data_IF_539422473680
#
_entry.id   IF_539422473680
#
_cell.length_a   1.000
_cell.length_b   1.000
_cell.length_c   1.000
_cell.angle_alpha   90.00
_cell.angle_beta   90.00
_cell.angle_gamma   90.00
#
_symmetry.space_group_name_H-M   'P 1'
#
loop_
_entity.id
_entity.type
_entity.pdbx_description
1 polymer ?
#
# COMPACT_ATOMS: atom_id res chain seq x y z
N UNK A 1 82.49 5.98 40.61
CA UNK A 1 81.34 6.34 39.50
C UNK A 1 80.35 6.18 40.43
N UNK A 2 79.30 7.53 40.52
CA UNK A 2 78.05 7.67 41.33
C UNK A 2 76.97 7.52 40.58
N UNK A 3 76.26 5.99 40.41
CA UNK A 3 75.15 6.13 39.56
C UNK A 3 73.75 6.98 40.33
N UNK A 4 73.54 7.88 39.48
CA UNK A 4 72.10 9.02 39.55
C UNK A 4 71.25 7.70 38.76
N UNK A 5 70.43 7.27 40.04
CA UNK A 5 69.02 6.77 39.64
C UNK A 5 67.85 7.67 39.26
N UNK A 6 67.30 8.39 38.18
CA UNK A 6 66.47 8.93 37.72
C UNK A 6 65.00 8.23 37.97
N UNK A 7 64.50 8.94 39.04
CA UNK A 7 62.66 8.68 38.91
C UNK A 7 62.02 9.27 38.24
N UNK A 8 61.70 8.79 37.31
CA UNK A 8 60.22 9.43 36.48
C UNK A 8 59.04 9.88 37.03
N UNK A 9 58.90 10.58 37.92
CA UNK A 9 57.54 10.93 38.39
C UNK A 9 56.57 11.42 37.52
N UNK A 10 55.69 10.24 36.74
CA UNK A 10 54.56 11.02 36.07
C UNK A 10 53.07 11.20 36.78
N UNK A 11 53.31 12.61 36.72
CA UNK A 11 51.98 13.01 37.83
C UNK A 11 50.88 13.00 36.72
N UNK A 12 49.48 12.09 36.82
CA UNK A 12 48.67 12.52 36.07
C UNK A 12 47.61 13.28 36.26
N UNK A 13 47.60 14.57 36.33
CA UNK A 13 46.49 15.03 36.51
C UNK A 13 45.43 15.07 35.85
N UNK A 14 44.19 14.85 36.65
CA UNK A 14 42.69 14.35 35.85
C UNK A 14 42.54 15.91 35.47
N UNK A 15 42.90 15.29 34.18
CA UNK A 15 42.29 17.10 33.29
C UNK A 15 40.93 17.37 33.27
N UNK A 16 40.67 17.79 34.05
CA UNK A 16 38.98 18.47 33.62
C UNK A 16 39.09 19.23 32.66
N UNK A 17 38.40 18.59 31.67
CA UNK A 17 38.14 19.44 30.61
C UNK A 17 37.11 20.02 30.64
N UNK A 18 36.89 21.05 31.20
CA UNK A 18 35.42 21.99 31.28
C UNK A 18 35.51 22.52 30.10
N UNK A 19 34.14 22.45 29.12
CA UNK A 19 33.54 23.05 27.89
C UNK A 19 34.52 23.25 26.89
N UNK A 20 34.69 22.05 26.21
CA UNK A 20 35.26 21.97 24.83
C UNK A 20 34.18 20.81 24.19
N UNK A 21 33.96 21.34 23.00
CA UNK A 21 33.29 19.97 21.88
C UNK A 21 34.86 19.10 21.63
N UNK A 22 34.17 17.41 21.80
CA UNK A 22 34.52 16.57 21.25
C UNK A 22 34.69 16.73 19.29
N UNK A 23 36.16 16.40 19.22
CA UNK A 23 36.05 16.15 17.63
C UNK A 23 36.84 14.56 17.59
N UNK A 24 36.11 13.88 16.57
CA UNK A 24 36.81 12.95 16.23
C UNK A 24 36.98 13.07 14.66
N UNK A 25 38.34 12.96 13.76
CA UNK A 25 38.75 13.16 12.63
C UNK A 25 38.15 14.63 12.28
N UNK A 26 37.86 15.47 13.14
CA UNK A 26 37.66 16.78 12.90
C UNK A 26 38.80 18.01 13.67
N UNK A 27 39.01 18.42 13.53
CA UNK A 27 39.65 19.56 14.35
C UNK A 27 38.78 21.25 14.95
N UNK A 28 37.70 21.60 14.20
CA UNK A 28 36.92 22.39 14.11
C UNK A 28 35.34 21.72 14.40
N UNK A 29 35.41 21.02 15.54
CA UNK A 29 33.95 20.34 16.11
C UNK A 29 32.50 21.57 16.39
N UNK A 30 31.99 20.98 15.65
CA UNK A 30 30.66 22.17 15.71
C UNK A 30 29.45 21.89 16.86
N UNK A 31 29.51 20.62 17.37
CA UNK A 31 28.59 20.20 18.66
C UNK A 31 29.43 19.68 19.47
N UNK A 32 29.38 19.14 21.02
CA UNK A 32 29.61 18.58 21.82
C UNK A 32 30.72 17.86 21.45
N UNK A 33 29.68 17.07 20.36
CA UNK A 33 30.55 15.47 20.16
C UNK A 33 30.40 15.71 18.62
N UNK A 34 31.59 15.75 17.57
CA UNK A 34 31.66 15.80 16.41
C UNK A 34 32.43 14.87 15.47
N UNK A 35 31.62 13.73 14.98
CA UNK A 35 32.18 12.37 14.51
C UNK A 35 32.30 12.44 13.19
N UNK A 36 33.50 12.67 12.10
CA UNK A 36 33.65 12.53 10.85
C UNK A 36 33.88 11.05 10.50
N UNK A 37 33.23 10.49 9.55
CA UNK A 37 33.03 9.24 9.14
C UNK A 37 32.25 8.03 10.08
N UNK A 38 33.11 6.97 10.20
CA UNK A 38 31.63 5.70 10.36
C UNK A 38 31.37 5.63 12.01
N UNK A 39 30.17 5.30 12.35
CA UNK A 39 29.89 5.52 13.61
C UNK A 39 29.57 3.91 13.33
N UNK A 40 29.66 3.16 14.59
CA UNK A 40 29.09 1.56 14.68
C UNK A 40 28.48 1.15 16.55
N UNK A 41 27.40 0.72 16.07
CA UNK A 41 27.01 0.80 17.36
C UNK A 41 26.46 -1.17 17.61
N UNK A 42 26.80 -2.02 18.65
CA UNK A 42 26.51 -2.96 18.55
C UNK A 42 28.12 -4.41 18.47
N UNK A 43 27.45 -5.55 18.35
CA UNK A 43 28.74 -6.60 17.81
C UNK A 43 29.00 -6.74 17.00
N UNK A 44 30.39 -7.59 16.52
CA UNK A 44 31.25 -7.73 15.50
C UNK A 44 30.18 -7.99 14.35
N UNK A 45 29.47 -8.98 14.45
CA UNK A 45 28.58 -9.38 13.36
C UNK A 45 27.17 -8.51 13.43
N UNK A 46 26.62 -8.12 14.20
CA UNK A 46 25.48 -7.67 13.93
C UNK A 46 25.35 -6.27 14.65
N UNK A 47 25.46 -4.81 13.93
CA UNK A 47 25.54 -3.62 14.47
C UNK A 47 24.43 -2.87 13.34
N UNK A 48 24.26 -1.95 13.98
CA UNK A 48 23.60 -0.33 13.89
C UNK A 48 25.24 0.50 12.80
N UNK A 49 25.07 0.78 11.96
CA UNK A 49 26.64 1.62 11.52
C UNK A 49 25.64 3.10 10.66
N UNK A 50 25.98 4.17 10.96
CA UNK A 50 26.10 5.33 10.30
C UNK A 50 27.32 6.04 9.71
N UNK A 51 27.46 6.13 8.09
CA UNK A 51 28.22 6.90 7.82
C UNK A 51 28.17 8.28 7.50
N UNK A 52 28.58 8.65 8.34
CA UNK A 52 28.49 10.88 8.32
C UNK A 52 28.74 11.72 7.17
N UNK A 53 29.60 10.82 6.09
CA UNK A 53 30.07 11.28 5.11
C UNK A 53 28.58 10.99 4.05
N UNK A 54 28.33 9.73 4.01
CA UNK A 54 27.30 8.98 2.85
C UNK A 54 26.21 9.28 3.23
N UNK A 55 25.75 9.29 4.79
CA UNK A 55 24.26 9.57 5.23
C UNK A 55 23.87 8.35 5.54
N UNK A 56 24.23 7.11 5.12
CA UNK A 56 23.73 5.82 5.15
C UNK A 56 23.76 5.75 6.54
N UNK A 57 22.55 4.96 7.06
CA UNK A 57 22.25 4.49 8.17
C UNK A 57 21.72 2.84 7.62
N UNK A 58 22.35 2.09 8.01
CA UNK A 58 22.58 0.52 7.74
C UNK A 58 22.13 -0.56 8.94
N UNK A 59 21.40 -1.36 9.12
CA UNK A 59 21.26 -2.84 10.40
C UNK A 59 21.76 -3.49 9.47
N UNK A 60 23.04 -4.29 9.77
CA UNK A 60 23.67 -5.66 9.68
C UNK A 60 22.98 -6.54 10.76
N UNK A 61 23.04 -7.58 10.04
CA UNK A 61 21.99 -8.77 10.87
C UNK A 61 21.37 -8.28 11.91
N UNK A 62 21.07 -7.51 11.56
CA UNK A 62 19.89 -6.49 12.89
C UNK A 62 18.78 -5.67 11.93
N UNK A 63 18.12 -5.33 12.36
CA UNK A 63 16.46 -4.93 12.17
C UNK A 63 16.22 -3.72 13.18
N UNK A 64 15.12 -2.93 12.62
CA UNK A 64 14.41 -2.04 13.32
C UNK A 64 13.32 -2.69 13.80
N UNK A 65 13.28 -2.78 15.35
CA UNK A 65 11.77 -3.65 15.54
C UNK A 65 10.95 -2.61 16.12
N UNK A 66 9.77 -2.94 15.76
CA UNK A 66 8.88 -2.53 16.13
C UNK A 66 7.50 -3.15 16.12
N UNK A 67 6.83 -3.32 17.49
CA UNK A 67 6.25 -4.38 17.88
C UNK A 67 4.63 -3.38 18.57
N UNK A 68 4.90 -2.19 18.34
CA UNK A 68 3.60 -1.74 18.69
C UNK A 68 3.33 -0.12 17.70
N UNK A 69 2.32 0.26 17.48
CA UNK A 69 2.19 1.06 16.54
C UNK A 69 3.50 2.34 17.19
N UNK A 70 4.03 2.83 16.00
CA UNK A 70 5.22 3.98 16.16
C UNK A 70 5.66 4.02 14.83
N UNK A 71 5.81 5.84 14.65
CA UNK A 71 6.47 6.39 13.71
C UNK A 71 7.95 6.01 13.25
N UNK A 72 8.04 5.50 12.09
CA UNK A 72 8.88 4.88 11.68
C UNK A 72 10.21 5.68 11.44
N UNK A 73 9.48 7.20 10.07
CA UNK A 73 9.95 7.97 9.48
C UNK A 73 9.00 9.17 9.73
N UNK A 74 9.05 10.35 10.20
CA UNK A 74 8.44 11.49 10.52
C UNK A 74 8.55 12.85 9.70
N UNK A 75 7.85 13.49 8.87
CA UNK A 75 8.23 14.35 7.47
C UNK A 75 8.26 16.22 8.37
N UNK A 76 7.24 15.55 9.64
CA UNK A 76 6.93 17.24 10.95
C UNK A 76 6.77 16.05 11.82
N UNK A 77 6.54 17.82 12.82
CA UNK A 77 6.35 17.57 14.52
C UNK A 77 5.10 16.74 14.68
N UNK A 78 4.06 16.98 13.17
CA UNK A 78 2.44 16.46 13.22
C UNK A 78 2.35 14.91 12.99
N UNK A 79 1.37 14.45 12.54
CA UNK A 79 1.14 12.87 12.38
C UNK A 79 1.71 12.59 11.07
N UNK A 80 2.40 13.38 10.45
CA UNK A 80 2.95 12.54 8.67
C UNK A 80 4.32 11.93 8.95
N UNK A 81 3.74 11.11 8.08
CA UNK A 81 5.44 10.06 7.74
C UNK A 81 5.04 8.57 7.37
N UNK A 82 5.71 8.25 7.48
CA UNK A 82 5.92 6.12 7.59
C UNK A 82 5.58 6.01 9.27
N UNK A 83 4.61 4.88 9.08
CA UNK A 83 4.59 4.41 10.54
C UNK A 83 4.17 2.62 10.32
N UNK A 84 4.65 2.11 11.26
CA UNK A 84 3.46 0.96 11.43
C UNK A 84 2.48 1.01 12.56
N UNK A 85 1.36 0.64 11.87
CA UNK A 85 -0.04 0.27 12.88
C UNK A 85 -0.15 -0.60 13.19
N UNK A 86 -0.27 -1.01 15.31
CA UNK A 86 -1.00 -1.98 15.21
C UNK A 86 -1.63 -1.65 16.20
N UNK A 87 -2.76 -1.00 15.99
CA UNK A 87 -3.71 -0.61 17.42
C UNK A 87 -5.17 -0.24 16.43
N UNK A 88 -5.91 0.12 17.72
CA UNK A 88 -7.17 0.45 17.26
C UNK A 88 -8.34 -0.58 16.81
N UNK A 89 -8.04 -1.86 16.69
CA UNK A 89 -8.47 -2.23 15.65
C UNK A 89 -7.92 -2.71 14.02
N UNK A 90 -6.88 -1.92 14.02
CA UNK A 90 -5.77 -2.51 13.01
C UNK A 90 -4.38 -3.38 13.13
N UNK A 91 -4.24 -4.34 12.70
CA UNK A 91 -3.44 -4.94 12.78
C UNK A 91 -2.71 -5.05 11.45
N UNK A 92 -1.01 -5.10 12.04
CA UNK A 92 -0.02 -5.16 10.96
C UNK A 92 -0.02 -4.30 9.68
N UNK A 93 -0.01 -3.28 9.61
CA UNK A 93 -0.46 -2.28 9.03
C UNK A 93 0.63 -1.36 8.70
N UNK A 94 1.52 -1.38 7.82
CA UNK A 94 2.44 -0.36 7.48
C UNK A 94 1.69 0.70 6.48
N UNK A 95 2.01 2.19 6.52
CA UNK A 95 0.95 3.06 6.20
C UNK A 95 2.05 4.47 6.24
N UNK A 96 1.81 5.18 5.15
CA UNK A 96 2.25 6.67 5.13
C UNK A 96 0.88 7.16 5.81
N UNK A 97 1.35 8.18 6.27
CA UNK A 97 -0.08 9.43 7.04
C UNK A 97 0.17 10.94 6.29
N UNK A 98 -1.03 11.02 6.37
CA UNK A 98 -0.85 13.21 6.77
C UNK A 98 -1.11 13.37 7.78
N UNK A 99 -0.83 14.85 7.61
CA UNK A 99 -0.63 15.47 8.64
C UNK A 99 -1.79 15.58 9.92
N UNK A 100 -2.92 15.24 9.30
CA UNK A 100 -4.02 14.97 10.56
C UNK A 100 -4.13 13.23 11.10
N UNK A 101 -2.69 12.65 10.57
CA UNK A 101 -2.79 10.89 11.16
C UNK A 101 -3.67 10.22 10.59
N UNK A 102 -4.44 10.31 8.89
CA UNK A 102 -4.94 9.72 8.20
C UNK A 102 -4.42 9.25 7.39
N UNK A 103 -4.60 8.05 7.39
CA UNK A 103 -3.70 6.92 6.41
C UNK A 103 -3.62 7.29 4.73
N UNK A 104 -2.94 7.66 3.91
CA UNK A 104 -3.10 8.36 2.37
C UNK A 104 -2.52 6.75 1.42
N UNK A 105 -2.19 6.02 1.82
CA UNK A 105 -1.79 4.45 1.44
C UNK A 105 -1.12 3.98 2.37
N UNK A 106 -1.66 2.46 2.34
CA UNK A 106 -1.12 1.44 3.36
C UNK A 106 -1.36 -0.12 2.74
N UNK A 107 -0.16 -0.61 2.79
CA UNK A 107 -0.78 -2.28 3.04
C UNK A 107 -0.96 -2.69 4.47
N UNK A 108 -1.62 -4.26 4.24
CA UNK A 108 -2.21 -4.60 5.83
C UNK A 108 -1.88 -6.00 5.42
N UNK A 109 -0.82 -6.51 6.19
CA UNK A 109 -0.27 -8.10 5.65
C UNK A 109 -0.96 -9.05 6.78
N UNK A 110 -1.97 -8.47 7.57
CA UNK A 110 -2.93 -9.67 8.43
C UNK A 110 -4.16 -9.68 7.53
N UNK A 111 -4.44 -8.93 6.80
CA UNK A 111 -5.96 -9.11 5.99
C UNK A 111 -5.87 -9.06 4.68
N UNK A 112 -4.48 -9.02 4.12
CA UNK A 112 -4.15 -8.52 2.94
C UNK A 112 -4.72 -7.50 2.17
N UNK A 113 -5.24 -6.34 3.05
CA UNK A 113 -5.65 -5.16 1.88
C UNK A 113 -5.00 -4.43 1.88
N UNK A 114 -4.96 -2.99 1.20
CA UNK A 114 -4.46 -2.10 1.05
C UNK A 114 -5.11 -0.59 0.50
N UNK A 115 -4.77 0.29 0.37
CA UNK A 115 -5.79 1.91 0.65
C UNK A 115 -4.51 2.59 -0.50
N UNK A 116 -5.49 3.46 -1.18
CA UNK A 116 -4.67 4.85 -1.85
C UNK A 116 -5.86 5.50 -1.63
N UNK A 117 -5.51 6.76 -1.16
CA UNK A 117 -6.23 7.91 -0.92
C UNK A 117 -6.87 9.11 -1.66
N UNK A 118 -6.31 9.42 -3.40
CA UNK A 118 -6.68 9.18 -4.52
C UNK A 118 -6.68 8.85 -5.56
N UNK A 119 -5.44 8.75 -6.16
CA UNK A 119 -5.13 8.00 -7.33
C UNK A 119 -3.90 7.29 -7.57
N UNK A 120 -4.36 5.78 -8.19
CA UNK A 120 -3.13 5.02 -8.27
C UNK A 120 -2.91 4.80 -9.74
N UNK A 121 -1.70 5.07 -10.15
CA UNK A 121 -1.08 5.08 -11.41
C UNK A 121 -0.56 3.59 -11.51
N UNK A 122 -0.65 3.08 -12.48
CA UNK A 122 0.01 1.93 -13.21
C UNK A 122 0.79 2.35 -14.30
N UNK A 123 2.53 2.23 -14.35
CA UNK A 123 3.19 2.72 -15.55
C UNK A 123 2.96 4.25 -15.84
N UNK A 124 1.97 4.83 -15.07
CA UNK A 124 2.27 6.58 -14.69
C UNK A 124 2.26 7.11 -13.76
N UNK A 125 2.90 8.12 -13.72
CA UNK A 125 3.25 9.04 -12.86
C UNK A 125 2.08 10.42 -12.37
N UNK A 126 1.51 10.29 -13.34
CA UNK A 126 0.52 11.93 -13.62
C UNK A 126 -0.72 10.93 -13.61
N UNK A 127 -1.50 10.53 -12.62
CA UNK A 127 -2.86 9.35 -13.30
C UNK A 127 -3.93 10.74 -13.84
N UNK A 128 -4.65 10.46 -14.38
CA UNK A 128 -6.01 11.05 -14.49
C UNK A 128 -7.47 11.13 -13.99
N UNK A 129 -7.81 9.61 -13.68
CA UNK A 129 -8.61 9.13 -12.63
C UNK A 129 -8.19 8.66 -10.97
N UNK A 130 -9.08 8.14 -10.46
CA UNK A 130 -8.92 7.24 -9.30
C UNK A 130 -8.16 6.13 -9.47
N UNK A 131 -7.73 5.43 -10.70
CA UNK A 131 -6.90 4.26 -10.99
C UNK A 131 -6.49 4.80 -13.06
N UNK A 132 -5.25 4.84 -13.20
CA UNK A 132 -4.67 4.99 -14.65
C UNK A 132 -4.46 4.14 -14.72
N UNK A 133 -4.38 3.02 -15.75
CA UNK A 133 -3.72 2.16 -16.51
C UNK A 133 -2.77 2.58 -17.70
N UNK A 134 -1.57 2.97 -17.70
CA UNK A 134 -0.93 3.36 -18.86
C UNK A 134 0.21 2.19 -19.50
N UNK A 135 0.08 2.22 -20.86
CA UNK A 135 1.23 1.19 -22.18
C UNK A 135 1.19 0.18 -21.55
N UNK A 136 -0.08 -0.38 -21.01
CA UNK A 136 0.10 -2.07 -20.71
C UNK A 136 -1.41 -3.02 -20.91
N UNK A 137 -1.78 -4.07 -20.71
CA UNK A 137 -2.97 -4.63 -20.85
C UNK A 137 -3.51 -4.81 -19.08
N UNK A 138 -4.31 -4.91 -19.12
CA UNK A 138 -5.30 -5.33 -17.82
C UNK A 138 -5.53 -6.34 -17.71
N UNK A 139 -5.03 -7.47 -17.03
CA UNK A 139 -5.85 -8.84 -17.02
C UNK A 139 -7.23 -8.91 -16.18
N UNK A 140 -8.64 -9.29 -16.21
CA UNK A 140 -9.34 -9.53 -15.13
C UNK A 140 -9.97 -10.83 -15.69
N UNK A 141 -9.26 -11.66 -14.40
CA UNK A 141 -9.57 -13.05 -14.62
C UNK A 141 -10.25 -14.06 -13.89
N UNK A 142 -10.60 -15.15 -14.34
CA UNK A 142 -11.83 -16.23 -13.43
C UNK A 142 -11.27 -17.17 -13.87
N UNK A 143 -11.36 -18.45 -12.84
CA UNK A 143 -11.26 -19.85 -13.10
C UNK A 143 -11.80 -20.86 -14.21
N UNK A 144 -11.16 -21.58 -15.26
CA UNK A 144 -12.04 -21.84 -16.06
C UNK A 144 -13.37 -22.65 -15.86
N UNK A 145 -13.52 -23.28 -14.56
CA UNK A 145 -14.32 -23.58 -14.22
C UNK A 145 -15.36 -22.72 -13.02
N UNK A 146 -16.42 -22.42 -13.82
CA UNK A 146 -17.14 -21.66 -12.74
C UNK A 146 -18.14 -22.35 -11.71
N UNK A 147 -18.21 -21.74 -10.37
CA UNK A 147 -18.59 -22.83 -9.53
C UNK A 147 -20.08 -22.82 -9.99
N UNK A 148 -20.72 -23.90 -9.65
CA UNK A 148 -22.10 -24.68 -9.69
C UNK A 148 -23.00 -23.63 -9.04
N UNK A 149 -22.72 -22.79 -7.38
CA UNK A 149 -23.51 -21.75 -6.70
C UNK A 149 -22.50 -20.75 -6.71
N UNK A 150 -22.47 -19.75 -7.32
CA UNK A 150 -22.05 -18.42 -7.11
C UNK A 150 -22.42 -17.90 -6.21
N UNK A 151 -21.89 -16.90 -5.00
CA UNK A 151 -21.87 -15.91 -4.30
C UNK A 151 -22.55 -14.84 -5.02
N UNK A 152 -23.31 -13.86 -4.14
CA UNK A 152 -23.25 -12.37 -4.73
C UNK A 152 -22.52 -11.56 -5.14
N UNK A 153 -22.80 -10.90 -6.32
CA UNK A 153 -21.61 -9.86 -6.79
C UNK A 153 -21.09 -9.09 -5.82
N UNK A 154 -20.18 -8.40 -6.12
CA UNK A 154 -19.54 -7.30 -4.91
C UNK A 154 -20.39 -6.51 -4.41
N UNK A 155 -21.46 -5.89 -5.42
CA UNK A 155 -22.64 -5.22 -5.34
C UNK A 155 -24.02 -5.40 -5.94
N UNK A 156 -25.41 -5.14 -5.04
CA UNK A 156 -26.40 -5.64 -5.14
C UNK A 156 -27.29 -4.19 -5.58
N UNK A 157 -27.89 -4.38 -5.90
CA UNK A 157 -29.37 -3.39 -6.09
C UNK A 157 -29.00 -2.46 -6.86
N UNK A 158 -30.26 -0.99 -6.73
CA UNK A 158 -29.85 0.02 -7.44
C UNK A 158 -28.24 0.24 -7.45
N UNK A 159 -27.91 1.22 -8.57
CA UNK A 159 -26.53 2.19 -8.98
C UNK A 159 -26.17 1.91 -10.08
N UNK A 160 -24.97 2.98 -10.39
CA UNK A 160 -24.28 2.81 -11.57
C UNK A 160 -23.02 2.05 -11.53
N UNK A 161 -22.48 1.14 -11.89
CA UNK A 161 -21.39 0.13 -11.75
C UNK A 161 -20.85 0.05 -13.57
N UNK A 162 -19.43 -0.37 -13.15
CA UNK A 162 -18.76 -1.43 -14.23
C UNK A 162 -18.33 -2.46 -13.30
N UNK A 163 -19.36 -3.79 -13.64
CA UNK A 163 -18.86 -5.03 -12.92
C UNK A 163 -18.42 -6.12 -14.04
N UNK A 164 -17.76 -6.59 -13.54
CA UNK A 164 -16.52 -7.60 -13.82
C UNK A 164 -16.89 -8.62 -12.47
N UNK A 165 -17.93 -10.24 -12.91
CA UNK A 165 -18.52 -10.80 -11.85
C UNK A 165 -17.92 -12.18 -12.20
N UNK A 166 -16.66 -12.25 -11.60
CA UNK A 166 -15.55 -13.56 -12.13
C UNK A 166 -16.73 -14.70 -11.91
N UNK A 167 -17.52 -14.85 -10.89
CA UNK A 167 -18.33 -16.22 -10.78
C UNK A 167 -19.10 -16.78 -11.61
N UNK A 168 -19.69 -15.83 -12.61
CA UNK A 168 -20.50 -16.41 -13.74
C UNK A 168 -19.46 -15.25 -15.55
N UNK A 169 -18.47 -15.17 -14.96
CA UNK A 169 -17.55 -14.53 -16.25
C UNK A 169 -18.66 -13.55 -17.21
N UNK A 170 -19.50 -12.99 -16.32
CA UNK A 170 -20.39 -11.86 -16.44
C UNK A 170 -19.80 -10.48 -16.39
N UNK A 171 -20.04 -9.69 -17.63
CA UNK A 171 -19.76 -8.19 -18.03
C UNK A 171 -20.78 -7.42 -17.71
N UNK A 172 -20.59 -6.57 -16.86
CA UNK A 172 -21.96 -4.84 -16.64
C UNK A 172 -21.41 -3.54 -16.93
N UNK A 173 -21.88 -2.90 -17.44
CA UNK A 173 -21.24 -1.26 -17.48
C UNK A 173 -22.76 -0.71 -18.12
N UNK A 174 -22.89 0.03 -16.94
CA UNK A 174 -24.19 1.12 -16.71
C UNK A 174 -24.68 1.13 -15.05
N UNK A 175 -26.34 1.04 -15.29
CA UNK A 175 -26.55 1.38 -14.30
C UNK A 175 -28.37 0.67 -13.91
N UNK A 176 -28.82 0.40 -12.96
CA UNK A 176 -29.92 0.06 -12.58
C UNK A 176 -30.45 0.53 -11.44
N UNK A 177 -32.48 0.22 -11.69
CA UNK A 177 -32.67 0.88 -10.46
C UNK A 177 -33.23 0.32 -9.56
N UNK A 178 -32.58 -0.86 -9.94
CA UNK A 178 -33.86 -2.28 -8.90
C UNK A 178 -32.10 -3.48 -9.02
N UNK A 179 -33.24 -4.62 -8.85
CA UNK A 179 -32.34 -5.87 -8.80
C UNK A 179 -31.91 -6.61 -9.98
N UNK A 180 -31.99 -5.50 -11.35
CA UNK A 180 -31.79 -6.03 -12.59
C UNK A 180 -29.85 -6.92 -12.89
N UNK A 181 -29.14 -6.12 -11.75
CA UNK A 181 -27.70 -7.00 -11.77
C UNK A 181 -27.25 -7.51 -10.51
N UNK A 182 -28.54 -7.84 -10.14
CA UNK A 182 -28.28 -9.30 -8.52
C UNK A 182 -28.19 -10.64 -9.21
N UNK A 183 -27.70 -11.17 -8.72
CA UNK A 183 -26.97 -12.92 -8.57
C UNK A 183 -27.57 -13.23 -9.58
N UNK A 184 -29.14 -13.21 -9.60
CA UNK A 184 -30.03 -14.13 -10.25
C UNK A 184 -30.60 -13.72 -11.11
N UNK A 185 -30.23 -12.22 -11.70
CA UNK A 185 -30.63 -11.53 -13.19
C UNK A 185 -29.51 -11.85 -13.55
N UNK A 186 -28.40 -12.36 -13.07
CA UNK A 186 -27.08 -12.40 -14.21
C UNK A 186 -26.92 -13.82 -14.79
N UNK A 187 -26.69 -14.08 -16.13
CA UNK A 187 -26.63 -15.42 -17.17
C UNK A 187 -25.24 -15.65 -16.73
N UNK A 188 -24.57 -17.07 -16.95
CA UNK A 188 -23.53 -17.38 -16.95
C UNK A 188 -22.90 -16.46 -18.26
N UNK A 189 -21.35 -15.80 -18.39
CA UNK A 189 -21.02 -15.70 -19.82
C UNK A 189 -21.61 -14.52 -19.92
N UNK A 190 -22.94 -13.62 -19.14
CA UNK A 190 -23.61 -12.61 -20.14
C UNK A 190 -22.86 -11.28 -19.64
N UNK A 191 -23.17 -10.50 -20.84
CA UNK A 191 -23.26 -9.39 -21.10
C UNK A 191 -24.24 -8.56 -21.25
N UNK A 192 -23.88 -7.22 -20.17
CA UNK A 192 -25.44 -5.78 -20.12
C UNK A 192 -24.37 -4.61 -20.22
N UNK A 193 -25.18 -3.74 -20.92
CA UNK A 193 -24.51 -2.50 -21.26
C UNK A 193 -25.79 -1.13 -21.21
N UNK A 194 -26.09 -0.59 -19.96
CA UNK A 194 -26.84 0.65 -20.14
C UNK A 194 -27.66 0.49 -19.13
N UNK A 195 -29.08 1.03 -18.87
CA UNK A 195 -29.71 1.21 -17.90
C UNK A 195 -30.58 0.09 -17.79
N UNK A 196 -31.50 -0.54 -16.63
CA UNK A 196 -32.22 -1.41 -16.59
C UNK A 196 -32.19 -2.96 -17.04
N UNK A 197 -31.13 -2.94 -17.83
CA UNK A 197 -30.89 -4.24 -18.78
C UNK A 197 -30.93 -5.78 -18.26
N UNK A 198 -31.58 -6.65 -18.34
CA UNK A 198 -31.64 -7.70 -17.64
C UNK A 198 -31.31 -8.93 -19.09
N UNK A 199 -29.77 -9.13 -18.21
CA UNK A 199 -29.45 -10.39 -19.18
C UNK A 199 -29.14 -11.79 -18.37
N UNK A 200 -30.48 -13.08 -18.22
CA UNK A 200 -30.28 -13.76 -17.20
C UNK A 200 -30.11 -14.92 -18.14
N UNK A 201 -30.40 -15.66 -19.18
CA UNK A 201 -30.13 -16.30 -20.13
C UNK A 201 -28.31 -16.46 -19.86
N UNK A 202 -27.77 -17.96 -20.08
CA UNK A 202 -26.32 -18.41 -20.36
C UNK A 202 -26.14 -17.56 -21.79
N UNK A 203 -25.01 -17.02 -21.98
CA UNK A 203 -24.14 -16.31 -23.18
C UNK A 203 -25.40 -15.06 -23.38
N UNK A 204 -26.23 -14.82 -23.05
CA UNK A 204 -27.28 -14.35 -23.39
C UNK A 204 -26.37 -12.41 -23.39
N UNK A 205 -27.46 -11.83 -23.88
CA UNK A 205 -26.59 -10.21 -24.33
C UNK A 205 -27.62 -9.09 -24.64
N UNK A 206 -27.61 -8.47 -23.50
CA UNK A 206 -28.69 -7.28 -23.04
C UNK A 206 -28.41 -5.76 -23.46
N UNK A 207 -28.83 -4.73 -24.24
CA UNK A 207 -27.83 -3.89 -24.19
C UNK A 207 -28.69 -2.22 -24.41
N UNK A 208 -28.93 -1.50 -23.94
CA UNK A 208 -29.52 -0.40 -23.90
C UNK A 208 -30.98 -0.02 -22.58
N UNK A 209 -32.03 0.78 -22.82
CA UNK A 209 -32.87 1.07 -21.83
C UNK A 209 -33.99 -0.35 -21.64
N UNK A 210 -33.84 -1.02 -20.27
CA UNK A 210 -34.81 -1.85 -20.20
C UNK A 210 -34.51 -3.29 -20.86
N UNK A 211 -33.77 -3.55 -21.89
CA UNK A 211 -33.89 -4.78 -22.31
C UNK A 211 -33.80 -5.74 -21.63
N UNK A 212 -34.27 -6.82 -22.33
CA UNK A 212 -34.29 -8.43 -21.41
C UNK A 212 -33.81 -9.54 -22.36
N UNK A 213 -32.95 -10.27 -21.98
CA UNK A 213 -32.56 -11.23 -22.86
C UNK A 213 -32.55 -12.54 -21.64
N UNK A 214 -33.30 -13.37 -21.90
CA UNK A 214 -33.98 -13.68 -21.15
C UNK A 214 -33.11 -15.25 -20.86
N UNK A 215 -33.52 -16.19 -22.47
CA UNK A 215 -33.07 -17.38 -22.98
C UNK A 215 -31.46 -17.31 -23.03
N UNK A 216 -31.08 -18.74 -23.05
CA UNK A 216 -29.97 -18.93 -23.18
C UNK A 216 -29.87 -18.50 -24.88
N UNK A 217 -28.52 -17.90 -25.36
CA UNK A 217 -27.26 -17.62 -26.37
C UNK A 217 -28.64 -16.12 -27.02
N UNK A 218 -29.70 -15.76 -25.90
CA UNK A 218 -30.44 -14.21 -26.67
C UNK A 218 -29.58 -13.17 -26.71
N UNK A 219 -30.09 -12.53 -27.69
CA UNK A 219 -29.71 -11.03 -27.92
C UNK A 219 -30.81 -10.32 -27.76
N UNK A 220 -30.93 -9.10 -26.95
CA UNK A 220 -32.00 -8.23 -26.80
C UNK A 220 -31.84 -6.62 -26.85
N UNK A 221 -31.66 -5.84 -28.20
CA UNK A 221 -30.92 -4.27 -27.61
C UNK A 221 -31.75 -3.04 -28.11
N UNK A 222 -31.79 -2.37 -27.70
CA UNK A 222 -32.68 -0.99 -27.57
C UNK A 222 -33.29 -0.56 -26.56
N UNK A 223 -34.75 -0.37 -26.26
CA UNK A 223 -35.61 0.20 -25.96
C UNK A 223 -36.72 -0.82 -25.24
N UNK A 224 -36.25 -1.65 -24.40
CA UNK A 224 -37.93 -2.28 -23.84
C UNK A 224 -37.94 -3.38 -25.07
N UNK A 225 -37.04 -4.02 -25.43
CA UNK A 225 -36.47 -5.00 -26.27
C UNK A 225 -36.53 -6.49 -25.55
N UNK A 226 -37.35 -7.25 -26.05
CA UNK A 226 -37.12 -8.69 -24.85
C UNK A 226 -36.76 -9.76 -25.93
N UNK A 227 -35.86 -10.91 -25.45
CA UNK A 227 -35.66 -11.93 -26.04
C UNK A 227 -36.30 -13.05 -24.96
N UNK A 228 -37.32 -14.01 -24.98
CA UNK A 228 -37.86 -14.56 -23.90
C UNK A 228 -37.47 -15.93 -24.34
#
# INVERSE_FOLDING_TARGET
MKKKLFFLFVFSMPVFINAQNVGINTNNPQASLDVRGNQRFGGATQYLSYDSLSGKVEWKNSYLYVPVTQALMKHSAAADGLFYNNSGGVNGQLEYRNELGNPVFFTNFTNGNGYFRNRLGISTINPLAALHVADSSVLFAAPSALPSSPNGPPVSNAGNRMLWYSQKAAFRTGGTSSTAWDKDSIGIYSFASGFDTKATGTYATASGYGAKAMQGYSTAMGFFSAAL
#
